data_IF_277651179061
#
_entry.id   IF_277651179061
#
_cell.length_a   1.000
_cell.length_b   1.000
_cell.length_c   1.000
_cell.angle_alpha   90.00
_cell.angle_beta   90.00
_cell.angle_gamma   90.00
#
_symmetry.space_group_name_H-M   'P 1'
#
loop_
_entity.id
_entity.type
_entity.pdbx_description
1 polymer ?
2 non-polymer ?
3 non-polymer ?
4 water ?
#
# COMPACT_ATOMS: atom_id res chain seq x y z
N UNK A 4 0.97 31.49 0.00
CA UNK A 4 1.76 30.21 -0.06
C UNK A 4 0.92 29.10 -0.70
N UNK A 5 1.23 28.67 -1.94
CA UNK A 5 0.31 27.85 -2.73
C UNK A 5 0.25 26.42 -2.21
N UNK A 6 -0.89 25.74 -2.36
CA UNK A 6 -1.05 24.33 -1.94
C UNK A 6 -0.35 23.44 -2.94
N UNK A 7 0.34 22.37 -2.49
CA UNK A 7 1.07 21.49 -3.38
C UNK A 7 0.17 20.64 -4.27
N UNK A 8 0.67 20.32 -5.47
CA UNK A 8 0.03 19.40 -6.44
C UNK A 8 0.65 18.00 -6.28
N UNK A 9 1.83 17.92 -5.66
CA UNK A 9 2.58 16.65 -5.47
C UNK A 9 3.45 16.73 -4.22
N UNK A 10 3.66 15.58 -3.58
CA UNK A 10 4.50 15.45 -2.37
C UNK A 10 5.39 14.24 -2.58
N UNK A 11 6.45 14.11 -1.79
CA UNK A 11 7.30 12.91 -1.81
C UNK A 11 7.14 12.23 -0.47
N UNK A 12 7.03 10.92 -0.55
CA UNK A 12 6.75 10.08 0.64
C UNK A 12 7.89 9.06 0.67
N UNK A 13 8.57 9.02 1.80
CA UNK A 13 9.54 7.97 2.17
C UNK A 13 8.78 6.87 2.91
N UNK A 14 8.94 5.63 2.46
CA UNK A 14 8.47 4.40 3.15
C UNK A 14 9.71 3.58 3.54
N UNK A 15 9.88 3.28 4.82
CA UNK A 15 10.91 2.36 5.32
C UNK A 15 10.30 1.12 5.91
N UNK A 16 10.91 -0.03 5.66
CA UNK A 16 10.52 -1.27 6.38
C UNK A 16 11.82 -1.90 6.88
N UNK A 17 11.87 -2.16 8.18
CA UNK A 17 13.02 -2.87 8.79
C UNK A 17 12.55 -3.85 9.86
N UNK A 18 12.91 -5.11 9.74
CA UNK A 18 12.86 -6.11 10.82
C UNK A 18 14.18 -5.98 11.57
N UNK A 19 14.10 -5.47 12.80
CA UNK A 19 15.25 -5.08 13.65
C UNK A 19 15.84 -6.29 14.36
N UNK A 20 15.19 -7.46 14.29
CA UNK A 20 15.71 -8.70 14.90
C UNK A 20 15.88 -8.56 16.41
N UNK A 21 14.99 -7.78 17.04
CA UNK A 21 14.91 -7.60 18.51
C UNK A 21 16.25 -7.07 19.04
N UNK A 22 16.98 -6.31 18.23
CA UNK A 22 18.26 -5.69 18.61
C UNK A 22 18.16 -4.18 18.46
N UNK A 23 18.81 -3.41 19.33
CA UNK A 23 18.87 -1.96 19.18
C UNK A 23 19.55 -1.61 17.86
N UNK A 24 19.21 -0.48 17.24
CA UNK A 24 19.83 -0.05 15.99
C UNK A 24 21.24 0.45 16.30
N UNK A 25 22.12 0.58 15.28
CA UNK A 25 23.41 1.25 15.49
C UNK A 25 23.23 2.78 15.62
N UNK A 26 24.29 3.51 15.94
CA UNK A 26 24.20 4.95 16.26
C UNK A 26 23.82 5.75 15.01
N UNK A 27 24.13 5.27 13.80
CA UNK A 27 23.85 6.02 12.54
C UNK A 27 22.98 5.19 11.60
N UNK A 28 21.79 5.67 11.23
CA UNK A 28 20.87 4.94 10.31
C UNK A 28 20.43 5.91 9.20
N UNK A 29 21.16 6.99 8.99
CA UNK A 29 20.84 8.07 8.01
C UNK A 29 20.78 7.52 6.55
N UNK A 30 21.59 6.51 6.23
CA UNK A 30 21.62 5.86 4.89
C UNK A 30 20.22 5.37 4.51
N UNK A 31 19.45 4.87 5.48
CA UNK A 31 18.06 4.39 5.24
C UNK A 31 17.20 5.54 4.69
N UNK A 32 17.12 6.66 5.39
CA UNK A 32 16.25 7.81 5.05
C UNK A 32 16.75 8.56 3.83
N UNK A 33 18.02 8.37 3.51
CA UNK A 33 18.64 8.92 2.28
C UNK A 33 18.51 7.97 1.08
N UNK A 34 17.93 6.78 1.22
CA UNK A 34 17.80 5.80 0.11
C UNK A 34 19.17 5.52 -0.56
N UNK A 35 20.18 5.23 0.27
CA UNK A 35 21.56 4.87 -0.15
C UNK A 35 21.82 3.39 0.15
N UNK A 36 22.49 2.71 -0.78
CA UNK A 36 22.87 1.30 -0.61
C UNK A 36 22.74 0.64 -1.96
N UNK A 37 22.00 -0.46 -2.00
CA UNK A 37 21.77 -1.29 -3.22
C UNK A 37 20.39 -1.00 -3.80
N UNK A 38 20.22 -1.32 -5.08
CA UNK A 38 18.93 -1.19 -5.77
C UNK A 38 18.82 0.13 -6.48
N UNK A 39 17.58 0.64 -6.56
CA UNK A 39 17.27 1.96 -7.16
C UNK A 39 17.43 3.01 -6.06
N UNK A 40 18.56 3.74 -6.09
CA UNK A 40 18.95 4.68 -5.01
C UNK A 40 18.61 6.11 -5.40
N UNK A 41 18.52 6.97 -4.40
CA UNK A 41 18.20 8.40 -4.61
C UNK A 41 19.50 9.14 -4.98
N UNK A 42 19.38 10.07 -5.92
CA UNK A 42 20.47 10.95 -6.37
C UNK A 42 21.08 11.74 -5.20
N UNK A 43 22.42 11.80 -5.14
CA UNK A 43 23.18 12.56 -4.10
C UNK A 43 22.73 14.02 -4.02
N UNK A 44 22.33 14.59 -5.16
CA UNK A 44 21.94 16.00 -5.33
C UNK A 44 20.69 16.32 -4.50
N UNK A 45 19.94 15.28 -4.08
CA UNK A 45 18.67 15.41 -3.33
C UNK A 45 18.89 15.25 -1.83
N UNK A 46 20.12 15.00 -1.36
CA UNK A 46 20.34 14.55 0.04
C UNK A 46 19.84 15.56 1.06
N UNK A 47 19.91 16.87 0.76
CA UNK A 47 19.48 17.92 1.71
C UNK A 47 17.99 18.24 1.60
N UNK A 48 17.30 17.61 0.67
CA UNK A 48 15.87 17.88 0.38
C UNK A 48 15.05 16.92 1.23
N UNK A 49 14.20 17.44 2.13
CA UNK A 49 13.37 16.57 2.97
C UNK A 49 12.22 16.03 2.12
N UNK A 50 11.87 14.76 2.37
CA UNK A 50 10.56 14.21 1.98
C UNK A 50 9.52 14.96 2.79
N UNK A 51 8.33 15.05 2.23
CA UNK A 51 7.16 15.69 2.88
C UNK A 51 6.72 14.81 4.04
N UNK A 52 6.72 13.49 3.84
CA UNK A 52 6.18 12.51 4.84
C UNK A 52 7.16 11.33 4.86
N UNK A 53 7.54 10.87 6.06
CA UNK A 53 8.34 9.66 6.32
C UNK A 53 7.47 8.68 7.10
N UNK A 54 7.26 7.50 6.55
CA UNK A 54 6.49 6.40 7.17
C UNK A 54 7.48 5.30 7.43
N UNK A 55 7.63 4.93 8.70
CA UNK A 55 8.69 3.98 9.18
C UNK A 55 8.02 2.77 9.81
N UNK A 56 8.09 1.62 9.13
CA UNK A 56 7.51 0.36 9.62
C UNK A 56 8.62 -0.48 10.17
N UNK A 57 8.48 -0.96 11.40
CA UNK A 57 9.45 -1.90 12.00
C UNK A 57 8.74 -3.18 12.41
N UNK A 58 9.53 -4.26 12.47
CA UNK A 58 9.12 -5.58 12.98
C UNK A 58 10.24 -6.04 13.91
N UNK A 59 9.88 -6.84 14.90
CA UNK A 59 10.83 -7.33 15.93
C UNK A 59 11.52 -6.12 16.55
N UNK A 60 10.78 -5.05 16.77
CA UNK A 60 11.30 -3.76 17.27
C UNK A 60 11.38 -3.84 18.78
N UNK A 61 12.59 -3.77 19.38
CA UNK A 61 12.75 -3.97 20.83
C UNK A 61 12.64 -2.65 21.61
N UNK A 62 12.46 -1.53 20.90
CA UNK A 62 12.49 -0.19 21.51
C UNK A 62 11.09 0.22 21.99
N UNK A 63 11.04 1.09 22.99
CA UNK A 63 9.81 1.83 23.36
C UNK A 63 9.52 2.80 22.21
N UNK A 64 8.27 3.22 22.09
CA UNK A 64 7.86 4.26 21.13
C UNK A 64 8.71 5.52 21.34
N UNK A 65 8.92 5.92 22.59
CA UNK A 65 9.71 7.13 22.91
C UNK A 65 11.16 6.96 22.41
N UNK A 66 11.78 5.80 22.65
CA UNK A 66 13.18 5.54 22.25
C UNK A 66 13.30 5.60 20.71
N UNK A 67 12.35 5.04 19.99
CA UNK A 67 12.40 4.97 18.51
C UNK A 67 12.13 6.37 17.93
N UNK A 68 11.15 7.07 18.47
CA UNK A 68 10.81 8.45 18.07
C UNK A 68 12.02 9.38 18.20
N UNK A 69 12.73 9.28 19.33
CA UNK A 69 14.00 10.01 19.61
C UNK A 69 14.97 9.78 18.45
N UNK A 70 15.32 8.51 18.20
CA UNK A 70 16.30 8.12 17.14
C UNK A 70 15.80 8.62 15.77
N UNK A 71 14.52 8.46 15.46
CA UNK A 71 14.00 8.87 14.13
C UNK A 71 14.09 10.39 14.01
N UNK A 72 13.53 11.15 14.95
CA UNK A 72 13.53 12.64 14.86
C UNK A 72 14.96 13.19 14.71
N UNK A 73 15.90 12.70 15.53
CA UNK A 73 17.32 13.12 15.52
C UNK A 73 17.93 12.82 14.13
N UNK A 74 17.71 11.61 13.61
CA UNK A 74 18.27 11.15 12.33
C UNK A 74 17.79 12.06 11.19
N UNK A 75 16.50 12.41 11.17
CA UNK A 75 15.95 13.33 10.14
C UNK A 75 16.47 14.75 10.34
N UNK A 76 16.56 15.19 11.60
CA UNK A 76 17.13 16.51 11.91
C UNK A 76 18.60 16.58 11.41
N UNK A 77 19.38 15.54 11.60
CA UNK A 77 20.79 15.53 11.15
C UNK A 77 20.83 15.66 9.63
N UNK A 78 19.93 14.97 8.93
CA UNK A 78 19.90 14.89 7.45
C UNK A 78 19.40 16.21 6.86
N UNK A 79 18.33 16.77 7.42
CA UNK A 79 17.50 17.82 6.77
C UNK A 79 17.62 19.15 7.50
N UNK A 80 18.10 19.17 8.74
CA UNK A 80 18.02 20.36 9.63
C UNK A 80 16.57 20.79 9.84
N UNK A 81 15.60 19.88 9.67
CA UNK A 81 14.15 20.11 9.93
C UNK A 81 13.71 19.25 11.11
N UNK A 82 12.92 19.83 12.02
CA UNK A 82 12.31 19.14 13.16
C UNK A 82 10.95 18.62 12.72
N UNK A 83 10.85 17.31 12.51
CA UNK A 83 9.65 16.68 11.94
C UNK A 83 8.60 16.60 13.04
N UNK A 84 7.33 16.77 12.67
CA UNK A 84 6.17 16.58 13.57
C UNK A 84 5.71 15.13 13.52
N UNK A 85 5.33 14.58 14.67
CA UNK A 85 4.76 13.23 14.78
C UNK A 85 3.28 13.27 14.43
N UNK A 86 2.88 12.64 13.32
CA UNK A 86 1.48 12.56 12.84
C UNK A 86 0.81 11.43 13.60
N UNK A 87 1.52 10.30 13.73
CA UNK A 87 1.00 9.11 14.39
C UNK A 87 2.10 8.11 14.68
N UNK A 88 1.83 7.30 15.69
CA UNK A 88 2.66 6.13 16.06
C UNK A 88 1.69 5.09 16.61
N UNK A 89 1.84 3.85 16.18
CA UNK A 89 0.98 2.74 16.64
C UNK A 89 1.83 1.46 16.65
N UNK A 90 1.75 0.72 17.73
CA UNK A 90 2.54 -0.50 17.94
C UNK A 90 1.58 -1.62 18.30
N UNK A 91 1.73 -2.78 17.64
CA UNK A 91 1.12 -4.06 18.08
C UNK A 91 2.27 -5.04 18.33
N UNK A 92 2.40 -5.43 19.58
CA UNK A 92 3.51 -6.27 20.09
C UNK A 92 4.82 -5.61 19.68
N UNK A 93 5.53 -6.16 18.70
CA UNK A 93 6.84 -5.63 18.25
C UNK A 93 6.75 -5.17 16.80
N UNK A 94 5.52 -4.91 16.33
CA UNK A 94 5.22 -4.32 15.00
C UNK A 94 4.83 -2.85 15.18
N UNK A 95 5.53 -1.93 14.52
CA UNK A 95 5.33 -0.50 14.78
C UNK A 95 5.26 0.29 13.48
N UNK A 96 4.41 1.30 13.47
CA UNK A 96 4.42 2.27 12.34
C UNK A 96 4.57 3.67 12.95
N UNK A 97 5.44 4.49 12.35
CA UNK A 97 5.67 5.90 12.72
C UNK A 97 5.46 6.76 11.47
N UNK A 98 4.63 7.78 11.57
CA UNK A 98 4.44 8.80 10.50
C UNK A 98 4.93 10.13 11.01
N UNK A 99 5.88 10.71 10.28
CA UNK A 99 6.53 12.01 10.57
C UNK A 99 6.30 12.90 9.34
N UNK A 100 6.04 14.18 9.56
CA UNK A 100 5.77 15.09 8.42
C UNK A 100 6.45 16.43 8.69
N UNK A 101 6.80 17.12 7.60
CA UNK A 101 7.32 18.52 7.63
C UNK A 101 6.38 19.35 8.51
N UNK A 102 6.90 20.29 9.34
CA UNK A 102 6.02 21.15 10.13
C UNK A 102 5.03 21.97 9.30
N UNK A 103 5.41 22.37 8.09
CA UNK A 103 4.52 23.18 7.20
C UNK A 103 3.26 22.38 6.84
N UNK A 104 3.23 21.06 7.04
CA UNK A 104 2.10 20.19 6.64
C UNK A 104 1.13 19.97 7.81
N UNK A 105 1.45 20.51 8.99
CA UNK A 105 0.68 20.21 10.22
C UNK A 105 -0.83 20.48 10.00
N UNK A 106 -1.15 21.60 9.35
CA UNK A 106 -2.55 22.08 9.16
C UNK A 106 -3.11 21.59 7.81
N UNK A 107 -2.35 20.77 7.09
CA UNK A 107 -2.84 20.10 5.83
C UNK A 107 -3.31 18.68 6.17
N UNK A 108 -2.88 18.17 7.30
CA UNK A 108 -3.09 16.75 7.68
C UNK A 108 -4.25 16.69 8.68
N UNK A 109 -5.26 15.88 8.40
CA UNK A 109 -6.41 15.74 9.32
C UNK A 109 -6.92 14.30 9.27
N UNK A 110 -7.92 13.98 10.08
CA UNK A 110 -8.61 12.67 10.02
C UNK A 110 -7.60 11.54 10.21
N UNK A 111 -6.73 11.67 11.19
CA UNK A 111 -5.67 10.68 11.47
C UNK A 111 -6.35 9.48 12.13
N UNK A 112 -6.18 8.30 11.54
CA UNK A 112 -6.69 7.01 12.09
C UNK A 112 -5.53 6.03 12.25
N UNK A 113 -5.61 5.17 13.26
CA UNK A 113 -4.62 4.11 13.52
C UNK A 113 -5.41 2.85 13.82
N UNK A 114 -4.86 1.70 13.47
CA UNK A 114 -5.48 0.44 13.86
C UNK A 114 -4.46 -0.68 13.73
N UNK A 115 -4.87 -1.85 14.17
CA UNK A 115 -4.01 -3.05 14.06
C UNK A 115 -4.92 -4.23 13.81
N UNK A 116 -4.36 -5.27 13.19
CA UNK A 116 -4.97 -6.61 13.09
C UNK A 116 -3.97 -7.63 13.63
N UNK A 117 -4.41 -8.52 14.53
CA UNK A 117 -3.69 -9.74 14.95
C UNK A 117 -4.08 -10.88 14.02
N UNK A 118 -3.13 -11.54 13.37
CA UNK A 118 -3.47 -12.65 12.43
C UNK A 118 -3.39 -14.02 13.13
N UNK A 119 -4.11 -15.02 12.60
CA UNK A 119 -4.04 -16.40 13.13
C UNK A 119 -4.93 -16.63 14.34
N UNK A 120 -4.92 -17.86 14.87
CA UNK A 120 -5.87 -18.38 15.92
C UNK A 120 -5.08 -19.32 16.84
N UNK A 121 -5.09 -19.05 18.16
CA UNK A 121 -4.55 -19.90 19.26
C UNK A 121 -3.02 -19.98 19.18
N UNK A 122 -2.47 -21.11 18.71
CA UNK A 122 -1.03 -21.32 18.38
C UNK A 122 -0.45 -20.10 17.66
N UNK A 123 -1.09 -19.70 16.56
CA UNK A 123 -0.58 -18.75 15.53
C UNK A 123 -1.04 -17.31 15.86
N UNK A 124 -1.87 -17.11 16.91
CA UNK A 124 -2.12 -15.75 17.48
C UNK A 124 -1.11 -15.51 18.60
N UNK A 125 -0.38 -14.39 18.53
CA UNK A 125 0.55 -13.99 19.59
C UNK A 125 1.65 -13.08 19.10
N UNK A 126 2.04 -13.11 17.82
CA UNK A 126 3.09 -12.13 17.43
C UNK A 126 3.07 -11.51 16.01
N UNK A 127 2.28 -12.08 15.09
CA UNK A 127 2.18 -11.63 13.68
C UNK A 127 0.92 -10.78 13.50
N UNK A 128 0.91 -9.92 12.47
CA UNK A 128 -0.24 -9.09 12.14
C UNK A 128 0.20 -7.80 11.49
N UNK A 129 -0.58 -6.74 11.67
CA UNK A 129 -0.33 -5.46 10.96
C UNK A 129 -0.70 -4.29 11.84
N UNK A 130 -0.03 -3.18 11.60
CA UNK A 130 -0.47 -1.86 12.10
C UNK A 130 -0.68 -0.96 10.89
N UNK A 131 -1.55 0.02 11.03
CA UNK A 131 -1.83 0.98 9.98
C UNK A 131 -2.13 2.38 10.48
N UNK A 132 -1.95 3.32 9.57
CA UNK A 132 -2.25 4.75 9.74
C UNK A 132 -2.90 5.24 8.45
N UNK A 133 -3.94 6.03 8.59
CA UNK A 133 -4.51 6.82 7.50
C UNK A 133 -4.65 8.28 7.91
N UNK A 134 -4.70 9.15 6.92
CA UNK A 134 -5.07 10.56 7.14
C UNK A 134 -5.37 11.19 5.80
N UNK A 135 -5.93 12.37 5.86
CA UNK A 135 -6.15 13.25 4.70
C UNK A 135 -4.97 14.21 4.64
N UNK A 136 -4.35 14.33 3.48
CA UNK A 136 -3.44 15.44 3.15
C UNK A 136 -4.20 16.35 2.19
N UNK A 137 -4.71 17.48 2.67
CA UNK A 137 -5.62 18.36 1.91
C UNK A 137 -6.75 17.50 1.32
N UNK A 138 -6.92 17.42 0.01
CA UNK A 138 -8.03 16.69 -0.64
C UNK A 138 -7.73 15.22 -0.92
N UNK A 139 -6.58 14.73 -0.49
CA UNK A 139 -6.08 13.40 -0.85
C UNK A 139 -6.04 12.50 0.39
N UNK A 140 -6.57 11.28 0.28
CA UNK A 140 -6.58 10.29 1.37
C UNK A 140 -5.35 9.38 1.21
N UNK A 141 -4.64 9.16 2.31
CA UNK A 141 -3.38 8.36 2.33
C UNK A 141 -3.53 7.27 3.39
N UNK A 142 -3.24 6.02 3.01
CA UNK A 142 -3.19 4.87 3.93
C UNK A 142 -1.84 4.22 3.88
N UNK A 143 -1.45 3.68 5.04
CA UNK A 143 -0.12 3.07 5.24
C UNK A 143 -0.30 1.84 6.11
N UNK A 144 0.22 0.70 5.64
CA UNK A 144 0.07 -0.59 6.35
C UNK A 144 1.46 -1.20 6.50
N UNK A 145 1.82 -1.51 7.74
CA UNK A 145 3.06 -2.22 8.06
C UNK A 145 2.64 -3.61 8.56
N UNK A 146 2.92 -4.66 7.81
CA UNK A 146 2.56 -6.03 8.21
C UNK A 146 3.80 -6.91 8.41
N UNK A 147 3.75 -7.76 9.43
CA UNK A 147 4.70 -8.88 9.67
C UNK A 147 3.92 -10.16 9.47
N UNK A 148 4.12 -10.82 8.33
CA UNK A 148 3.32 -12.01 7.99
C UNK A 148 4.04 -13.26 8.51
N UNK A 149 3.34 -14.39 8.45
CA UNK A 149 3.82 -15.71 8.92
C UNK A 149 5.16 -15.99 8.25
N UNK A 150 6.10 -16.52 8.99
CA UNK A 150 7.46 -16.86 8.49
C UNK A 150 7.48 -18.29 7.95
N UNK A 151 8.56 -18.63 7.28
CA UNK A 151 8.80 -20.02 6.90
C UNK A 151 8.52 -20.18 5.43
N UNK A 152 9.42 -20.87 4.72
CA UNK A 152 9.35 -21.10 3.27
C UNK A 152 8.07 -21.85 2.84
N UNK A 153 7.59 -22.75 3.71
CA UNK A 153 6.48 -23.70 3.45
C UNK A 153 5.10 -23.02 3.63
N UNK A 154 5.07 -21.78 4.14
CA UNK A 154 3.80 -21.13 4.59
C UNK A 154 3.33 -19.95 3.71
N UNK A 155 3.54 -20.00 2.39
CA UNK A 155 3.08 -18.90 1.52
C UNK A 155 1.55 -18.80 1.56
N UNK A 156 0.83 -19.91 1.72
CA UNK A 156 -0.65 -19.87 1.83
C UNK A 156 -1.08 -19.09 3.08
N UNK A 157 -0.44 -19.37 4.22
CA UNK A 157 -0.70 -18.68 5.51
C UNK A 157 -0.47 -17.17 5.33
N UNK A 158 0.62 -16.80 4.65
CA UNK A 158 0.94 -15.37 4.38
C UNK A 158 -0.24 -14.76 3.58
N UNK A 159 -0.75 -15.48 2.60
CA UNK A 159 -1.86 -14.97 1.73
C UNK A 159 -3.10 -14.81 2.60
N UNK A 160 -3.30 -15.72 3.54
CA UNK A 160 -4.48 -15.68 4.45
C UNK A 160 -4.33 -14.47 5.38
N UNK A 161 -3.10 -14.21 5.87
CA UNK A 161 -2.76 -13.11 6.80
C UNK A 161 -3.10 -11.78 6.08
N UNK A 162 -2.65 -11.66 4.83
CA UNK A 162 -2.97 -10.55 3.92
C UNK A 162 -4.48 -10.29 3.84
N UNK A 163 -5.28 -11.34 3.56
CA UNK A 163 -6.75 -11.17 3.41
C UNK A 163 -7.35 -10.73 4.76
N UNK A 164 -6.88 -11.29 5.87
CA UNK A 164 -7.37 -10.89 7.22
C UNK A 164 -7.05 -9.43 7.51
N UNK A 165 -5.83 -9.01 7.18
CA UNK A 165 -5.42 -7.60 7.40
C UNK A 165 -6.28 -6.68 6.54
N UNK A 166 -6.44 -7.06 5.27
CA UNK A 166 -7.26 -6.36 4.24
C UNK A 166 -8.68 -6.15 4.77
N UNK A 167 -9.31 -7.23 5.24
CA UNK A 167 -10.72 -7.22 5.71
C UNK A 167 -10.90 -6.42 6.98
N UNK A 168 -10.02 -6.57 7.95
CA UNK A 168 -10.31 -6.16 9.35
C UNK A 168 -9.61 -4.86 9.74
N UNK A 169 -8.62 -4.40 8.98
CA UNK A 169 -7.91 -3.16 9.35
C UNK A 169 -8.88 -1.98 9.09
N UNK A 170 -9.21 -1.23 10.16
CA UNK A 170 -10.25 -0.18 10.16
C UNK A 170 -9.60 1.19 10.08
N UNK A 171 -9.41 1.67 8.87
CA UNK A 171 -8.75 2.95 8.60
C UNK A 171 -9.63 3.69 7.62
N UNK A 172 -9.43 4.99 7.53
CA UNK A 172 -10.04 5.86 6.54
C UNK A 172 -11.47 6.14 6.89
N UNK A 173 -12.26 6.58 5.93
CA UNK A 173 -13.60 7.15 6.18
C UNK A 173 -14.58 5.99 6.44
N UNK A 174 -15.11 5.77 7.69
CA UNK A 174 -16.04 4.69 8.09
C UNK A 174 -17.35 4.76 7.30
N UNK A 175 -17.73 6.00 6.71
CA UNK A 175 -18.95 6.13 5.84
C UNK A 175 -18.81 5.27 4.58
N UNK A 176 -17.57 4.94 4.19
CA UNK A 176 -17.28 4.07 3.03
C UNK A 176 -17.45 2.63 3.45
N UNK A 177 -18.62 2.30 4.00
CA UNK A 177 -18.86 1.04 4.75
C UNK A 177 -18.72 -0.19 3.86
N UNK A 178 -19.07 -0.20 2.56
CA UNK A 178 -18.85 -1.38 1.73
C UNK A 178 -17.39 -1.67 1.39
N UNK A 179 -16.49 -0.72 1.64
CA UNK A 179 -15.11 -0.72 1.09
C UNK A 179 -14.10 -1.07 2.17
N UNK A 180 -13.19 -2.00 1.86
CA UNK A 180 -11.99 -2.31 2.66
C UNK A 180 -10.90 -1.27 2.37
N UNK A 181 -9.76 -1.39 3.04
CA UNK A 181 -8.63 -0.43 2.86
C UNK A 181 -8.15 -0.42 1.39
N UNK A 182 -8.38 -1.47 0.58
CA UNK A 182 -7.81 -1.49 -0.80
C UNK A 182 -8.67 -0.58 -1.72
N UNK A 183 -9.73 0.03 -1.22
CA UNK A 183 -10.53 1.05 -1.96
C UNK A 183 -10.69 2.38 -1.22
N UNK A 184 -10.22 2.52 0.01
CA UNK A 184 -10.52 3.74 0.80
C UNK A 184 -9.60 4.91 0.51
N UNK A 185 -8.48 4.73 -0.20
CA UNK A 185 -7.42 5.76 -0.24
C UNK A 185 -7.02 6.10 -1.67
N UNK A 186 -6.83 7.37 -1.96
CA UNK A 186 -6.15 7.81 -3.21
C UNK A 186 -4.86 7.02 -3.42
N UNK A 187 -4.07 6.84 -2.34
CA UNK A 187 -2.78 6.12 -2.38
C UNK A 187 -2.72 5.23 -1.15
N UNK A 188 -2.49 3.94 -1.35
CA UNK A 188 -2.34 2.96 -0.25
C UNK A 188 -0.95 2.35 -0.40
N UNK A 189 -0.13 2.45 0.64
CA UNK A 189 1.22 1.84 0.67
C UNK A 189 1.17 0.68 1.65
N UNK A 190 1.63 -0.49 1.23
CA UNK A 190 1.58 -1.70 2.07
C UNK A 190 2.97 -2.29 2.03
N UNK A 191 3.57 -2.42 3.20
CA UNK A 191 5.00 -2.75 3.33
C UNK A 191 5.16 -3.63 4.56
N UNK A 192 6.35 -4.14 4.77
CA UNK A 192 6.69 -4.88 5.98
C UNK A 192 7.60 -6.08 5.74
N UNK A 193 7.74 -6.90 6.78
CA UNK A 193 8.36 -8.23 6.60
C UNK A 193 7.22 -9.11 6.15
N UNK A 194 6.97 -9.15 4.84
CA UNK A 194 5.91 -10.00 4.25
C UNK A 194 6.34 -11.46 4.24
N UNK A 195 7.63 -11.75 4.38
CA UNK A 195 8.18 -13.10 4.71
C UNK A 195 8.07 -14.10 3.57
N UNK A 196 7.77 -13.66 2.35
CA UNK A 196 7.77 -14.52 1.16
C UNK A 196 9.22 -14.85 0.79
N UNK A 197 9.43 -16.09 0.33
CA UNK A 197 10.77 -16.67 0.18
C UNK A 197 11.06 -16.96 -1.28
N UNK A 198 12.35 -17.12 -1.56
CA UNK A 198 12.86 -17.65 -2.84
C UNK A 198 12.72 -19.16 -2.76
N UNK A 199 11.72 -19.71 -3.47
CA UNK A 199 11.35 -21.14 -3.42
C UNK A 199 12.26 -21.92 -4.37
N UNK A 200 13.40 -22.37 -3.86
CA UNK A 200 14.37 -23.19 -4.60
C UNK A 200 14.77 -24.28 -3.63
N UNK A 201 15.29 -25.45 -4.10
CA UNK A 201 15.70 -26.52 -3.20
C UNK A 201 16.79 -26.00 -2.27
N UNK A 202 16.81 -26.51 -1.03
CA UNK A 202 17.71 -26.02 0.06
C UNK A 202 19.17 -26.37 -0.26
N UNK A 203 19.41 -27.37 -1.11
CA UNK A 203 20.77 -27.80 -1.53
C UNK A 203 21.32 -26.84 -2.60
N UNK A 204 20.48 -25.94 -3.14
CA UNK A 204 20.93 -24.83 -4.02
C UNK A 204 21.40 -23.58 -3.21
N UNK A 205 21.50 -23.63 -1.89
CA UNK A 205 21.86 -22.47 -1.05
C UNK A 205 23.13 -21.77 -1.56
N UNK A 206 24.22 -22.52 -1.77
CA UNK A 206 25.52 -21.91 -2.13
C UNK A 206 25.39 -21.33 -3.55
N UNK A 207 24.59 -21.96 -4.40
CA UNK A 207 24.39 -21.51 -5.80
C UNK A 207 23.65 -20.17 -5.74
N UNK A 208 22.62 -20.07 -4.90
CA UNK A 208 21.89 -18.80 -4.67
C UNK A 208 22.86 -17.70 -4.19
N UNK A 209 23.68 -17.99 -3.20
CA UNK A 209 24.69 -17.04 -2.65
C UNK A 209 25.63 -16.53 -3.76
N UNK A 210 26.12 -17.43 -4.62
CA UNK A 210 27.06 -17.08 -5.73
C UNK A 210 26.32 -16.20 -6.77
N UNK A 211 25.03 -16.47 -7.04
CA UNK A 211 24.21 -15.59 -7.91
C UNK A 211 24.09 -14.18 -7.30
N UNK A 212 23.83 -14.11 -5.99
CA UNK A 212 23.73 -12.81 -5.26
C UNK A 212 25.07 -12.06 -5.37
N UNK A 213 26.18 -12.72 -5.08
CA UNK A 213 27.53 -12.11 -5.21
C UNK A 213 27.79 -11.58 -6.64
N UNK A 214 27.24 -12.18 -7.69
CA UNK A 214 27.40 -11.67 -9.07
C UNK A 214 26.31 -10.65 -9.45
N UNK A 215 25.45 -10.24 -8.50
CA UNK A 215 24.29 -9.34 -8.74
C UNK A 215 23.41 -9.88 -9.86
N UNK A 216 23.25 -11.19 -9.95
CA UNK A 216 22.40 -11.82 -10.99
C UNK A 216 21.14 -12.32 -10.29
N UNK A 217 20.11 -11.48 -10.25
CA UNK A 217 18.90 -11.74 -9.42
C UNK A 217 17.78 -12.39 -10.24
N UNK A 218 17.89 -12.44 -11.56
CA UNK A 218 16.75 -12.80 -12.45
C UNK A 218 16.22 -14.21 -12.12
N UNK A 219 17.10 -15.22 -12.03
CA UNK A 219 16.73 -16.63 -11.75
C UNK A 219 16.30 -16.76 -10.28
N UNK A 220 16.61 -15.80 -9.41
CA UNK A 220 16.10 -15.85 -8.02
C UNK A 220 14.69 -15.26 -7.99
N UNK A 221 14.50 -14.08 -8.57
CA UNK A 221 13.19 -13.39 -8.59
C UNK A 221 12.12 -14.26 -9.28
N UNK A 222 12.50 -15.07 -10.30
CA UNK A 222 11.54 -15.97 -10.99
C UNK A 222 10.96 -16.97 -10.00
N UNK A 223 11.61 -17.16 -8.84
CA UNK A 223 11.12 -18.10 -7.78
C UNK A 223 10.69 -17.36 -6.51
N UNK A 224 10.72 -16.03 -6.51
CA UNK A 224 10.19 -15.23 -5.37
C UNK A 224 8.71 -15.55 -5.18
N UNK A 225 8.33 -15.94 -3.97
CA UNK A 225 6.94 -16.40 -3.74
C UNK A 225 5.98 -15.21 -3.81
N UNK A 226 6.39 -13.98 -3.46
CA UNK A 226 5.44 -12.85 -3.57
C UNK A 226 5.12 -12.59 -5.04
N UNK A 227 6.13 -12.54 -5.90
CA UNK A 227 5.93 -12.34 -7.35
C UNK A 227 5.09 -13.49 -7.93
N UNK A 228 5.37 -14.75 -7.60
CA UNK A 228 4.63 -15.90 -8.22
C UNK A 228 3.19 -15.89 -7.69
N UNK A 229 2.97 -15.67 -6.41
CA UNK A 229 1.60 -15.64 -5.83
C UNK A 229 0.77 -14.50 -6.47
N UNK A 230 1.39 -13.32 -6.62
CA UNK A 230 0.78 -12.13 -7.26
C UNK A 230 0.42 -12.45 -8.72
N UNK A 231 1.33 -13.09 -9.46
CA UNK A 231 1.12 -13.52 -10.88
C UNK A 231 -0.14 -14.39 -10.98
N UNK A 232 -0.34 -15.27 -10.00
CA UNK A 232 -1.49 -16.22 -9.98
C UNK A 232 -2.68 -15.61 -9.24
N UNK A 233 -2.64 -14.31 -8.93
CA UNK A 233 -3.78 -13.55 -8.35
C UNK A 233 -4.19 -14.18 -7.02
N UNK A 234 -3.22 -14.65 -6.25
CA UNK A 234 -3.47 -15.27 -4.91
C UNK A 234 -3.41 -14.21 -3.81
N UNK A 235 -2.77 -13.08 -4.06
CA UNK A 235 -2.42 -12.07 -3.04
C UNK A 235 -2.09 -10.76 -3.77
N UNK A 236 -2.29 -9.64 -3.08
CA UNK A 236 -1.97 -8.25 -3.51
C UNK A 236 -2.50 -7.99 -4.92
N UNK A 237 -3.70 -8.46 -5.21
CA UNK A 237 -4.35 -8.19 -6.50
C UNK A 237 -4.44 -6.68 -6.68
N UNK A 238 -4.05 -6.19 -7.85
CA UNK A 238 -4.16 -4.77 -8.30
C UNK A 238 -3.17 -3.86 -7.58
N UNK A 239 -2.17 -4.46 -6.90
CA UNK A 239 -1.03 -3.73 -6.29
C UNK A 239 0.15 -3.65 -7.26
N UNK A 240 0.98 -2.61 -7.09
CA UNK A 240 2.24 -2.39 -7.84
C UNK A 240 3.43 -2.65 -6.93
N UNK A 241 4.58 -3.02 -7.51
CA UNK A 241 5.86 -3.11 -6.79
C UNK A 241 6.89 -2.69 -7.83
N UNK A 242 7.86 -1.86 -7.43
CA UNK A 242 9.00 -1.44 -8.28
C UNK A 242 9.92 -2.66 -8.48
N UNK A 243 10.59 -2.75 -9.62
CA UNK A 243 11.49 -3.87 -9.92
C UNK A 243 12.55 -3.95 -8.82
N UNK A 244 12.87 -5.17 -8.41
CA UNK A 244 13.86 -5.43 -7.34
C UNK A 244 15.23 -5.53 -7.99
N UNK A 245 16.17 -4.68 -7.57
CA UNK A 245 17.53 -4.61 -8.18
C UNK A 245 18.55 -4.60 -7.03
N UNK A 246 18.13 -4.97 -5.83
CA UNK A 246 19.01 -5.10 -4.65
C UNK A 246 19.05 -6.56 -4.19
N UNK A 247 20.10 -6.96 -3.47
CA UNK A 247 20.27 -8.34 -2.99
C UNK A 247 19.14 -8.68 -2.03
N UNK A 248 18.81 -9.98 -1.86
CA UNK A 248 17.94 -10.41 -0.79
C UNK A 248 18.31 -9.80 0.56
N UNK A 249 17.31 -9.40 1.37
CA UNK A 249 17.54 -8.60 2.58
C UNK A 249 17.53 -9.48 3.84
N UNK A 250 17.49 -10.81 3.65
CA UNK A 250 17.37 -11.84 4.72
C UNK A 250 17.99 -13.12 4.17
N UNK A 251 18.56 -14.00 5.00
CA UNK A 251 18.93 -13.81 6.38
C UNK A 251 20.43 -13.58 6.46
N UNK A 252 20.87 -12.49 7.10
CA UNK A 252 22.32 -12.19 7.25
C UNK A 252 22.82 -12.61 8.62
N UNK A 253 24.10 -12.96 8.70
CA UNK A 253 24.84 -12.96 9.98
C UNK A 253 24.87 -11.50 10.44
N UNK A 254 24.60 -11.24 11.72
CA UNK A 254 24.69 -9.89 12.29
C UNK A 254 26.12 -9.35 12.29
N UNK A 255 26.23 -8.02 12.17
CA UNK A 255 27.49 -7.23 12.33
C UNK A 255 28.35 -7.30 11.07
N UNK A 256 27.89 -7.97 10.01
CA UNK A 256 28.49 -7.87 8.66
C UNK A 256 27.34 -7.89 7.65
N UNK A 257 27.58 -7.59 6.38
CA UNK A 257 26.64 -8.00 5.30
C UNK A 257 27.33 -9.03 4.41
N UNK A 258 28.42 -9.61 4.86
CA UNK A 258 29.30 -10.44 3.98
C UNK A 258 28.74 -11.87 3.91
N UNK A 259 27.80 -12.23 4.79
CA UNK A 259 27.38 -13.65 4.94
C UNK A 259 25.87 -13.79 5.13
N UNK A 260 25.28 -14.67 4.33
CA UNK A 260 23.90 -15.13 4.51
C UNK A 260 23.95 -16.34 5.43
N UNK A 261 23.24 -16.28 6.54
CA UNK A 261 23.07 -17.39 7.50
C UNK A 261 21.80 -18.14 7.13
N UNK A 262 21.93 -19.20 6.35
CA UNK A 262 20.73 -19.93 5.84
C UNK A 262 20.52 -21.33 6.44
N UNK A 263 21.55 -21.91 7.08
CA UNK A 263 21.56 -23.31 7.57
C UNK A 263 20.53 -23.46 8.70
N UNK A 264 19.94 -24.65 8.82
CA UNK A 264 18.97 -24.96 9.90
C UNK A 264 19.73 -25.07 11.23
N UNK A 265 19.15 -24.50 12.27
CA UNK A 265 19.68 -24.38 13.66
C UNK A 265 18.49 -24.53 14.61
N UNK A 266 18.76 -24.94 15.83
CA UNK A 266 17.72 -24.98 16.89
C UNK A 266 16.98 -23.64 16.90
N UNK A 267 17.71 -22.53 16.84
CA UNK A 267 17.17 -21.15 16.88
C UNK A 267 16.20 -20.89 15.70
N UNK A 268 16.25 -21.65 14.61
CA UNK A 268 15.33 -21.48 13.44
C UNK A 268 14.18 -22.48 13.49
N UNK A 269 14.01 -23.25 14.58
CA UNK A 269 13.10 -24.41 14.55
C UNK A 269 13.55 -25.44 13.53
N UNK A 270 14.86 -25.57 13.34
CA UNK A 270 15.48 -26.47 12.35
C UNK A 270 14.94 -26.22 10.94
N UNK A 271 14.70 -24.95 10.61
CA UNK A 271 14.25 -24.49 9.28
C UNK A 271 15.42 -23.83 8.55
N UNK A 272 15.54 -24.09 7.24
CA UNK A 272 16.48 -23.37 6.37
C UNK A 272 15.87 -21.99 6.12
N UNK A 273 16.71 -20.97 6.03
CA UNK A 273 16.29 -19.61 5.62
C UNK A 273 17.13 -19.23 4.39
N UNK A 274 16.84 -19.80 3.23
CA UNK A 274 17.52 -19.39 1.96
C UNK A 274 17.37 -17.89 1.80
N UNK A 275 18.38 -17.20 1.25
CA UNK A 275 18.29 -15.77 0.98
C UNK A 275 16.98 -15.43 0.28
N UNK A 276 16.31 -14.42 0.80
CA UNK A 276 14.94 -14.07 0.37
C UNK A 276 14.71 -12.56 0.44
N UNK A 277 13.84 -12.11 -0.43
CA UNK A 277 13.30 -10.72 -0.36
C UNK A 277 12.08 -10.71 0.56
N UNK A 278 12.32 -10.79 1.87
CA UNK A 278 11.27 -10.79 2.91
C UNK A 278 10.62 -9.42 3.03
N UNK A 279 11.40 -8.40 2.73
CA UNK A 279 11.11 -7.02 3.19
C UNK A 279 10.74 -6.19 1.97
N UNK A 280 9.51 -5.72 1.91
CA UNK A 280 8.92 -5.25 0.64
C UNK A 280 8.08 -3.98 0.84
N UNK A 281 7.94 -3.24 -0.24
CA UNK A 281 7.00 -2.10 -0.36
C UNK A 281 6.18 -2.26 -1.65
N UNK A 282 4.86 -2.32 -1.49
CA UNK A 282 3.89 -2.27 -2.60
C UNK A 282 2.93 -1.11 -2.40
N UNK A 283 2.26 -0.72 -3.48
CA UNK A 283 1.26 0.37 -3.40
C UNK A 283 0.09 0.13 -4.33
N UNK A 284 -1.01 0.79 -4.06
CA UNK A 284 -2.17 0.81 -4.97
C UNK A 284 -2.78 2.20 -4.90
N UNK A 285 -2.87 2.86 -6.04
CA UNK A 285 -3.42 4.23 -6.12
C UNK A 285 -4.64 4.16 -7.01
N UNK A 286 -5.57 5.08 -6.82
CA UNK A 286 -6.75 5.21 -7.68
C UNK A 286 -6.30 5.41 -9.12
N UNK A 287 -7.12 4.94 -10.05
CA UNK A 287 -6.81 5.06 -11.47
C UNK A 287 -6.49 6.50 -11.88
N UNK A 288 -5.41 6.65 -12.66
CA UNK A 288 -4.97 7.92 -13.32
C UNK A 288 -4.63 8.99 -12.27
N UNK A 289 -4.17 8.59 -11.09
CA UNK A 289 -3.53 9.54 -10.14
C UNK A 289 -2.02 9.37 -10.31
N UNK A 290 -1.29 10.47 -10.30
CA UNK A 290 0.19 10.47 -10.42
C UNK A 290 0.81 9.75 -9.22
N UNK A 291 1.57 8.69 -9.46
CA UNK A 291 2.41 8.06 -8.41
C UNK A 291 3.59 7.45 -9.13
N UNK A 292 4.78 7.84 -8.75
CA UNK A 292 6.03 7.35 -9.39
C UNK A 292 6.97 6.92 -8.27
N UNK A 293 7.44 5.71 -8.35
CA UNK A 293 8.49 5.22 -7.43
C UNK A 293 9.83 5.82 -7.87
N UNK A 294 10.47 6.55 -6.95
CA UNK A 294 11.75 7.28 -7.18
C UNK A 294 12.94 6.46 -6.63
N UNK A 295 12.69 5.56 -5.67
CA UNK A 295 13.76 4.72 -5.09
C UNK A 295 13.13 3.47 -4.52
N UNK A 296 13.91 2.39 -4.55
CA UNK A 296 13.56 1.08 -3.98
C UNK A 296 14.84 0.31 -3.80
N UNK A 297 15.24 0.13 -2.56
CA UNK A 297 16.54 -0.48 -2.28
C UNK A 297 16.72 -0.85 -0.85
N UNK A 298 17.91 -1.35 -0.55
CA UNK A 298 18.29 -1.76 0.83
C UNK A 298 19.55 -1.02 1.22
N UNK A 299 19.70 -0.78 2.49
CA UNK A 299 20.96 -0.24 3.04
C UNK A 299 22.01 -1.35 3.07
N UNK A 300 23.30 -0.96 3.04
CA UNK A 300 24.47 -1.85 3.10
C UNK A 300 25.21 -1.68 4.44
N UNK A 301 24.93 -0.62 5.21
CA UNK A 301 25.78 -0.17 6.33
C UNK A 301 25.05 -0.28 7.68
N UNK A 302 23.86 -0.89 7.74
CA UNK A 302 23.06 -1.08 9.00
C UNK A 302 22.99 -2.58 9.19
N UNK A 303 23.69 -3.09 10.20
CA UNK A 303 24.05 -4.53 10.33
C UNK A 303 23.62 -5.13 11.67
N UNK A 304 22.80 -4.43 12.46
CA UNK A 304 22.39 -4.91 13.81
C UNK A 304 21.42 -6.09 13.71
N UNK A 305 20.64 -6.18 12.62
CA UNK A 305 19.62 -7.21 12.41
C UNK A 305 20.10 -8.27 11.41
N UNK A 306 19.43 -9.40 11.38
CA UNK A 306 19.59 -10.43 10.33
C UNK A 306 18.82 -9.98 9.07
N UNK A 307 18.13 -8.85 9.12
CA UNK A 307 17.47 -8.22 7.95
C UNK A 307 18.21 -6.93 7.66
N UNK A 308 18.31 -6.52 6.40
CA UNK A 308 18.70 -5.15 6.01
C UNK A 308 17.43 -4.32 5.83
N UNK A 309 17.45 -3.06 6.32
CA UNK A 309 16.39 -2.09 6.08
C UNK A 309 16.12 -1.95 4.58
N UNK A 310 14.87 -1.69 4.23
CA UNK A 310 14.43 -1.40 2.83
C UNK A 310 13.79 -0.02 2.84
N UNK A 311 14.09 0.74 1.82
CA UNK A 311 13.53 2.07 1.54
C UNK A 311 12.83 2.06 0.19
N UNK A 312 11.77 2.82 0.09
CA UNK A 312 11.11 3.18 -1.16
C UNK A 312 10.65 4.64 -1.04
N UNK A 313 10.79 5.40 -2.10
CA UNK A 313 10.29 6.77 -2.13
C UNK A 313 9.37 6.95 -3.33
N UNK A 314 8.40 7.81 -3.13
CA UNK A 314 7.36 8.02 -4.14
C UNK A 314 7.08 9.50 -4.29
N UNK A 315 6.82 9.89 -5.54
CA UNK A 315 6.22 11.20 -5.89
C UNK A 315 4.71 10.98 -6.07
N UNK A 316 3.89 11.57 -5.20
CA UNK A 316 2.43 11.31 -5.15
C UNK A 316 1.63 12.57 -5.40
N UNK A 317 0.71 12.47 -6.37
CA UNK A 317 -0.29 13.49 -6.72
C UNK A 317 -1.19 13.73 -5.54
N UNK A 318 -1.37 15.01 -5.20
CA UNK A 318 -2.31 15.48 -4.15
C UNK A 318 -3.14 16.60 -4.77
N UNK A 319 -4.32 16.81 -4.19
CA UNK A 319 -5.26 17.87 -4.60
C UNK A 319 -5.54 18.78 -3.41
N UNK A 320 -6.02 19.98 -3.71
CA UNK A 320 -6.38 21.05 -2.73
C UNK A 320 -7.68 20.68 -2.02
N UNK A 321 -7.98 21.37 -0.92
CA UNK A 321 -9.28 21.25 -0.22
C UNK A 321 -10.21 22.28 -0.88
N UNK A 322 -10.93 21.88 -1.92
CA UNK A 322 -11.70 22.78 -2.81
C UNK A 322 -12.95 23.35 -2.10
N UNK A 323 -13.10 24.68 -2.20
CA UNK A 323 -14.30 25.45 -1.78
C UNK A 323 -14.79 26.25 -3.00
N UNK A 324 -16.10 26.19 -3.29
CA UNK A 324 -16.78 27.07 -4.27
C UNK A 324 -17.96 27.79 -3.57
N UNK A 325 -18.57 28.72 -4.30
CA UNK A 325 -19.79 29.49 -3.92
C UNK A 325 -20.86 28.50 -3.45
N UNK A 326 -20.94 27.35 -4.13
CA UNK A 326 -21.97 26.31 -3.94
C UNK A 326 -21.42 25.27 -2.94
N UNK A 327 -20.93 24.12 -3.42
CA UNK A 327 -20.37 23.09 -2.53
C UNK A 327 -19.00 23.52 -2.00
N UNK A 328 -18.54 22.99 -0.85
CA UNK A 328 -19.35 22.12 0.02
C UNK A 328 -20.60 22.71 0.72
N UNK A 329 -21.60 21.86 0.98
CA UNK A 329 -22.83 22.16 1.72
C UNK A 329 -24.04 22.36 0.84
N UNK A 330 -23.88 22.16 -0.46
CA UNK A 330 -24.97 22.13 -1.46
C UNK A 330 -24.40 21.53 -2.75
N UNK A 331 -25.26 21.38 -3.76
CA UNK A 331 -24.89 20.85 -5.10
C UNK A 331 -24.50 22.05 -5.98
N UNK A 332 -23.75 21.79 -7.05
CA UNK A 332 -23.53 22.74 -8.17
C UNK A 332 -24.32 22.21 -9.37
N UNK A 333 -25.48 22.79 -9.65
CA UNK A 333 -26.41 22.32 -10.70
C UNK A 333 -25.73 22.31 -12.08
N UNK A 334 -24.55 22.94 -12.23
CA UNK A 334 -23.81 22.95 -13.52
C UNK A 334 -23.00 21.67 -13.66
N UNK A 335 -22.94 20.84 -12.61
CA UNK A 335 -22.26 19.54 -12.65
C UNK A 335 -23.26 18.39 -12.71
N UNK A 336 -22.94 17.34 -13.46
CA UNK A 336 -23.65 16.05 -13.35
C UNK A 336 -22.76 14.92 -13.88
N UNK A 337 -22.99 13.72 -13.35
CA UNK A 337 -22.33 12.48 -13.82
C UNK A 337 -23.41 11.49 -14.23
N UNK A 338 -23.39 11.11 -15.51
CA UNK A 338 -24.37 10.17 -16.09
C UNK A 338 -23.64 8.91 -16.54
N UNK A 339 -24.35 7.80 -16.44
CA UNK A 339 -23.92 6.42 -16.73
C UNK A 339 -24.91 5.81 -17.73
N UNK A 340 -24.40 5.43 -18.90
CA UNK A 340 -25.18 4.80 -19.98
C UNK A 340 -24.73 3.35 -20.13
N UNK A 341 -25.61 2.46 -20.63
CA UNK A 341 -25.27 1.11 -21.13
C UNK A 341 -24.40 0.40 -20.09
N UNK A 342 -24.75 0.45 -18.81
CA UNK A 342 -23.89 -0.13 -17.74
C UNK A 342 -24.34 -1.55 -17.37
N UNK A 343 -23.38 -2.42 -17.12
CA UNK A 343 -23.68 -3.78 -16.63
C UNK A 343 -22.50 -4.27 -15.80
N UNK A 344 -22.83 -5.02 -14.76
CA UNK A 344 -21.88 -5.72 -13.89
C UNK A 344 -21.85 -7.18 -14.36
N UNK A 345 -20.70 -7.83 -14.29
CA UNK A 345 -20.54 -9.27 -14.59
C UNK A 345 -20.02 -9.84 -13.29
N UNK A 346 -20.75 -10.76 -12.65
CA UNK A 346 -20.37 -11.31 -11.33
C UNK A 346 -20.06 -12.79 -11.48
N UNK A 347 -19.13 -13.30 -10.69
CA UNK A 347 -18.73 -14.75 -10.70
C UNK A 347 -19.65 -15.52 -9.76
N UNK A 348 -20.47 -14.85 -8.98
CA UNK A 348 -21.39 -15.49 -8.00
C UNK A 348 -22.25 -16.54 -8.69
N UNK A 349 -22.42 -17.68 -8.00
CA UNK A 349 -23.32 -18.77 -8.45
C UNK A 349 -24.75 -18.49 -7.96
N UNK A 350 -24.94 -17.41 -7.19
CA UNK A 350 -26.22 -17.10 -6.51
C UNK A 350 -27.19 -16.43 -7.49
N UNK A 351 -28.48 -16.42 -7.13
CA UNK A 351 -29.58 -15.66 -7.79
C UNK A 351 -30.29 -14.83 -6.72
N UNK A 352 -29.97 -13.54 -6.66
CA UNK A 352 -30.68 -12.46 -5.91
C UNK A 352 -30.70 -11.25 -6.85
N UNK A 353 -31.53 -10.27 -6.56
CA UNK A 353 -31.47 -8.98 -7.27
C UNK A 353 -30.26 -8.23 -6.69
N UNK A 354 -29.68 -7.37 -7.50
CA UNK A 354 -28.52 -6.54 -7.15
C UNK A 354 -28.88 -5.08 -7.39
N UNK A 355 -28.33 -4.20 -6.56
CA UNK A 355 -28.31 -2.75 -6.83
C UNK A 355 -26.88 -2.22 -6.66
N UNK A 356 -26.64 -0.98 -7.10
CA UNK A 356 -25.34 -0.28 -6.99
C UNK A 356 -25.40 0.78 -5.89
N UNK A 357 -24.27 0.99 -5.24
CA UNK A 357 -24.00 2.19 -4.41
C UNK A 357 -22.84 2.97 -5.05
N UNK A 358 -23.03 4.27 -5.22
CA UNK A 358 -21.98 5.21 -5.67
C UNK A 358 -21.53 5.99 -4.44
N UNK A 359 -20.25 5.91 -4.08
CA UNK A 359 -19.61 6.69 -3.00
C UNK A 359 -18.51 7.56 -3.59
N UNK A 360 -18.53 8.83 -3.26
CA UNK A 360 -17.45 9.78 -3.64
C UNK A 360 -17.55 10.98 -2.73
N UNK A 361 -16.39 11.57 -2.44
CA UNK A 361 -16.24 12.85 -1.68
C UNK A 361 -16.82 14.01 -2.49
N UNK A 362 -17.07 13.81 -3.78
CA UNK A 362 -17.67 14.85 -4.67
C UNK A 362 -19.21 14.84 -4.57
N UNK A 363 -19.80 13.89 -3.84
CA UNK A 363 -21.28 13.80 -3.58
C UNK A 363 -21.57 14.18 -2.13
N UNK A 364 -22.74 14.72 -1.85
CA UNK A 364 -23.11 15.09 -0.46
C UNK A 364 -23.22 13.80 0.36
N UNK A 365 -23.75 12.74 -0.22
CA UNK A 365 -23.81 11.40 0.39
C UNK A 365 -23.93 10.34 -0.71
N UNK A 366 -23.75 9.08 -0.33
CA UNK A 366 -23.73 7.95 -1.28
C UNK A 366 -25.11 7.82 -1.95
N UNK A 367 -25.09 7.25 -3.14
CA UNK A 367 -26.32 7.12 -3.98
C UNK A 367 -26.59 5.64 -4.26
N UNK A 368 -27.83 5.21 -4.01
CA UNK A 368 -28.30 3.82 -4.19
C UNK A 368 -29.13 3.75 -5.48
N UNK A 369 -28.76 2.86 -6.41
CA UNK A 369 -29.48 2.68 -7.70
C UNK A 369 -30.71 1.84 -7.44
N UNK A 370 -31.57 1.79 -8.45
CA UNK A 370 -32.59 0.72 -8.64
C UNK A 370 -31.88 -0.60 -8.87
N UNK A 371 -32.59 -1.69 -8.61
CA UNK A 371 -32.11 -3.06 -8.93
C UNK A 371 -31.87 -3.12 -10.43
N UNK A 372 -30.80 -3.80 -10.84
CA UNK A 372 -30.57 -4.11 -12.26
C UNK A 372 -31.33 -5.36 -12.66
N UNK A 373 -31.28 -5.70 -13.95
CA UNK A 373 -31.96 -6.91 -14.50
C UNK A 373 -30.93 -7.99 -14.75
N UNK A 374 -31.08 -9.12 -14.07
CA UNK A 374 -30.18 -10.30 -14.19
C UNK A 374 -30.44 -10.97 -15.53
N UNK A 375 -29.36 -11.27 -16.26
CA UNK A 375 -29.37 -12.12 -17.47
C UNK A 375 -28.28 -13.18 -17.30
N UNK A 376 -28.43 -14.28 -18.02
CA UNK A 376 -27.41 -15.35 -18.16
C UNK A 376 -26.37 -14.90 -19.21
N UNK A 377 -25.09 -14.84 -18.86
CA UNK A 377 -23.98 -14.64 -19.80
C UNK A 377 -23.68 -15.90 -20.62
N UNK A 378 -23.05 -15.73 -21.78
CA UNK A 378 -22.79 -16.81 -22.78
C UNK A 378 -21.88 -17.90 -22.21
N UNK A 379 -21.15 -17.63 -21.11
CA UNK A 379 -20.15 -18.57 -20.50
C UNK A 379 -20.51 -18.87 -19.04
N UNK A 380 -21.80 -18.80 -18.65
CA UNK A 380 -22.28 -19.15 -17.30
C UNK A 380 -22.42 -17.96 -16.35
N UNK A 381 -21.75 -16.83 -16.63
CA UNK A 381 -21.60 -15.67 -15.70
C UNK A 381 -22.97 -15.09 -15.36
N UNK A 382 -23.10 -14.45 -14.20
CA UNK A 382 -24.29 -13.58 -13.95
C UNK A 382 -23.99 -12.17 -14.52
N UNK A 383 -24.86 -11.67 -15.39
CA UNK A 383 -24.74 -10.30 -15.96
C UNK A 383 -25.86 -9.47 -15.36
N UNK A 384 -25.56 -8.42 -14.65
CA UNK A 384 -26.61 -7.52 -14.09
C UNK A 384 -26.66 -6.28 -14.98
N UNK A 385 -27.79 -6.09 -15.67
CA UNK A 385 -27.94 -4.95 -16.62
C UNK A 385 -28.60 -3.79 -15.88
N UNK A 386 -28.00 -2.62 -15.95
CA UNK A 386 -28.53 -1.35 -15.42
C UNK A 386 -29.06 -0.48 -16.57
N UNK A 387 -28.68 -0.81 -17.81
CA UNK A 387 -28.94 -0.02 -19.05
C UNK A 387 -28.67 1.47 -18.85
N UNK A 388 -29.76 2.26 -18.92
CA UNK A 388 -29.79 3.73 -18.84
C UNK A 388 -30.52 4.10 -17.54
N UNK A 389 -30.68 3.13 -16.62
CA UNK A 389 -31.55 3.28 -15.42
C UNK A 389 -30.77 3.89 -14.25
N UNK A 390 -29.44 3.96 -14.29
CA UNK A 390 -28.63 4.46 -13.14
C UNK A 390 -28.94 5.94 -12.95
N UNK A 391 -28.97 6.43 -11.69
CA UNK A 391 -29.28 7.83 -11.43
C UNK A 391 -28.21 8.77 -11.98
N UNK A 392 -28.61 10.04 -12.01
CA UNK A 392 -27.75 11.18 -12.38
C UNK A 392 -27.11 11.66 -11.09
N UNK A 393 -25.78 11.61 -10.99
CA UNK A 393 -25.04 12.01 -9.77
C UNK A 393 -24.81 13.51 -9.82
N UNK A 394 -24.93 14.16 -8.65
CA UNK A 394 -24.99 15.62 -8.49
C UNK A 394 -23.79 16.04 -7.66
N UNK A 395 -22.66 16.37 -8.32
CA UNK A 395 -21.45 16.73 -7.61
C UNK A 395 -21.64 18.04 -6.83
N UNK A 396 -20.86 18.21 -5.77
CA UNK A 396 -20.98 19.40 -4.85
C UNK A 396 -20.33 20.61 -5.53
N UNK A 397 -19.46 20.36 -6.50
CA UNK A 397 -18.63 21.39 -7.19
C UNK A 397 -18.55 20.99 -8.66
N UNK A 398 -18.71 21.94 -9.59
CA UNK A 398 -18.78 21.64 -11.05
C UNK A 398 -17.46 22.04 -11.72
N UNK A 399 -16.64 22.84 -11.03
CA UNK A 399 -15.34 23.29 -11.57
C UNK A 399 -14.62 22.04 -12.06
N UNK A 400 -14.23 22.00 -13.36
CA UNK A 400 -13.52 20.84 -13.91
C UNK A 400 -12.15 20.63 -13.28
N UNK A 401 -11.53 21.66 -12.71
CA UNK A 401 -10.20 21.56 -12.03
C UNK A 401 -10.37 20.74 -10.74
N UNK A 402 -11.57 20.72 -10.19
CA UNK A 402 -11.94 19.82 -9.07
C UNK A 402 -12.40 18.47 -9.61
N UNK A 403 -13.44 18.49 -10.42
CA UNK A 403 -14.31 17.31 -10.69
C UNK A 403 -13.52 16.25 -11.47
N UNK A 404 -12.66 16.66 -12.40
CA UNK A 404 -11.86 15.71 -13.21
C UNK A 404 -10.81 15.00 -12.32
N UNK A 405 -10.51 15.52 -11.12
CA UNK A 405 -9.53 14.90 -10.18
C UNK A 405 -10.22 13.91 -9.25
N UNK A 406 -11.53 13.73 -9.33
CA UNK A 406 -12.29 12.86 -8.38
C UNK A 406 -12.44 11.42 -8.90
N UNK A 407 -12.95 10.57 -8.03
CA UNK A 407 -13.22 9.14 -8.30
C UNK A 407 -14.56 8.75 -7.69
N UNK A 408 -15.22 7.79 -8.33
CA UNK A 408 -16.50 7.19 -7.86
C UNK A 408 -16.19 5.74 -7.49
N UNK A 409 -16.37 5.41 -6.21
CA UNK A 409 -16.31 4.01 -5.73
C UNK A 409 -17.68 3.42 -6.02
N UNK A 410 -17.71 2.21 -6.55
CA UNK A 410 -18.94 1.43 -6.81
C UNK A 410 -18.93 0.15 -5.99
N UNK A 411 -19.99 -0.09 -5.24
CA UNK A 411 -20.33 -1.41 -4.66
C UNK A 411 -21.58 -1.95 -5.34
N UNK A 412 -21.55 -3.21 -5.75
CA UNK A 412 -22.77 -3.94 -6.18
C UNK A 412 -23.23 -4.78 -4.99
N UNK A 413 -24.46 -4.53 -4.56
CA UNK A 413 -25.00 -5.15 -3.35
C UNK A 413 -26.23 -6.01 -3.64
N UNK A 414 -26.38 -7.06 -2.85
CA UNK A 414 -27.53 -7.96 -2.85
C UNK A 414 -28.73 -7.20 -2.26
N UNK A 415 -29.85 -7.20 -2.96
CA UNK A 415 -31.12 -6.66 -2.40
C UNK A 415 -31.51 -7.41 -1.13
N UNK A 416 -31.25 -8.73 -1.06
CA UNK A 416 -31.71 -9.62 0.04
C UNK A 416 -30.89 -9.35 1.31
N UNK A 417 -29.57 -9.26 1.18
CA UNK A 417 -28.66 -9.21 2.35
C UNK A 417 -28.09 -7.81 2.55
N UNK A 418 -28.10 -6.95 1.53
CA UNK A 418 -27.44 -5.62 1.55
C UNK A 418 -25.90 -5.79 1.72
N UNK A 419 -25.43 -7.12 1.33
CA UNK A 419 -23.97 -7.37 1.39
C UNK A 419 -23.35 -7.06 0.03
N UNK A 420 -22.15 -6.30 0.06
CA UNK A 420 -21.40 -6.05 -1.19
C UNK A 420 -20.91 -7.38 -1.78
N UNK A 421 -21.11 -7.59 -3.08
CA UNK A 421 -20.54 -8.72 -3.83
C UNK A 421 -19.28 -8.29 -4.59
N UNK A 422 -19.03 -6.99 -4.64
CA UNK A 422 -17.94 -6.45 -5.46
C UNK A 422 -17.79 -4.94 -5.28
N UNK A 423 -16.54 -4.49 -5.23
CA UNK A 423 -16.17 -3.07 -5.06
C UNK A 423 -15.18 -2.72 -6.14
N UNK A 424 -15.30 -1.52 -6.67
CA UNK A 424 -14.36 -1.02 -7.68
C UNK A 424 -14.34 0.48 -7.67
N UNK A 425 -13.62 1.05 -8.60
CA UNK A 425 -13.32 2.50 -8.61
C UNK A 425 -13.18 3.01 -10.05
N UNK A 426 -13.85 4.12 -10.33
CA UNK A 426 -13.89 4.82 -11.65
C UNK A 426 -13.27 6.21 -11.51
N UNK A 427 -12.25 6.53 -12.30
CA UNK A 427 -11.66 7.88 -12.39
C UNK A 427 -12.56 8.77 -13.25
N UNK A 428 -12.69 10.02 -12.82
CA UNK A 428 -13.35 11.09 -13.61
C UNK A 428 -12.33 11.90 -14.44
N UNK A 429 -11.08 11.44 -14.48
CA UNK A 429 -10.01 12.06 -15.31
C UNK A 429 -10.26 11.69 -16.78
N UNK A 430 -11.36 12.19 -17.35
CA UNK A 430 -11.83 11.76 -18.70
C UNK A 430 -11.08 12.51 -19.81
N UNK A 431 -11.02 11.91 -20.99
CA UNK A 431 -10.45 12.51 -22.22
C UNK A 431 -11.32 13.68 -22.70
N UNK A 432 -12.59 13.73 -22.30
CA UNK A 432 -13.57 14.73 -22.76
C UNK A 432 -14.70 14.86 -21.76
N UNK A 433 -15.37 16.02 -21.75
CA UNK A 433 -16.64 16.24 -21.03
C UNK A 433 -17.80 16.29 -22.04
N UNK A 434 -19.02 16.11 -21.53
CA UNK A 434 -20.25 16.17 -22.34
C UNK A 434 -20.15 15.12 -23.45
N UNK A 435 -19.39 14.04 -23.23
CA UNK A 435 -19.08 13.00 -24.27
C UNK A 435 -19.22 11.62 -23.64
N UNK A 436 -19.93 10.70 -24.31
CA UNK A 436 -20.06 9.29 -23.84
C UNK A 436 -18.69 8.61 -24.02
N UNK A 437 -18.09 8.13 -22.94
CA UNK A 437 -16.75 7.51 -22.99
C UNK A 437 -16.84 6.18 -22.25
N UNK A 438 -16.12 5.15 -22.71
CA UNK A 438 -16.08 3.89 -21.96
C UNK A 438 -15.54 4.06 -20.54
N UNK A 439 -16.17 3.37 -19.59
CA UNK A 439 -15.63 3.21 -18.21
C UNK A 439 -15.55 1.72 -17.91
N UNK A 440 -14.67 1.38 -16.98
CA UNK A 440 -14.35 -0.01 -16.60
C UNK A 440 -13.69 0.03 -15.22
N UNK A 441 -14.07 -0.94 -14.40
CA UNK A 441 -13.27 -1.32 -13.20
C UNK A 441 -13.48 -2.80 -12.96
N UNK A 442 -12.43 -3.52 -12.53
CA UNK A 442 -12.64 -4.84 -11.94
C UNK A 442 -13.40 -4.66 -10.62
N UNK A 443 -14.07 -5.72 -10.20
CA UNK A 443 -14.80 -5.73 -8.91
C UNK A 443 -14.13 -6.78 -8.04
N UNK A 444 -13.86 -6.42 -6.79
CA UNK A 444 -13.27 -7.34 -5.79
C UNK A 444 -14.19 -7.39 -4.58
N UNK A 445 -14.04 -8.42 -3.74
CA UNK A 445 -14.64 -8.49 -2.40
C UNK A 445 -13.65 -9.26 -1.53
N UNK A 446 -13.33 -8.73 -0.35
CA UNK A 446 -12.23 -9.24 0.48
C UNK A 446 -10.97 -9.33 -0.40
N UNK A 447 -10.85 -8.46 -1.38
CA UNK A 447 -9.61 -8.34 -2.17
C UNK A 447 -9.47 -9.46 -3.22
N UNK A 448 -10.50 -10.29 -3.41
CA UNK A 448 -10.54 -11.34 -4.45
C UNK A 448 -11.41 -10.85 -5.61
N UNK A 449 -11.02 -11.17 -6.84
CA UNK A 449 -11.81 -10.84 -8.06
C UNK A 449 -13.19 -11.51 -7.99
N UNK A 450 -14.26 -10.71 -8.05
CA UNK A 450 -15.66 -11.17 -8.00
C UNK A 450 -16.41 -10.77 -9.27
N UNK A 451 -15.80 -9.99 -10.14
CA UNK A 451 -16.53 -9.58 -11.35
C UNK A 451 -15.97 -8.34 -11.99
N UNK A 452 -16.79 -7.67 -12.78
CA UNK A 452 -16.38 -6.48 -13.56
C UNK A 452 -17.57 -5.55 -13.67
N UNK A 453 -17.29 -4.27 -13.83
CA UNK A 453 -18.33 -3.24 -14.07
C UNK A 453 -17.88 -2.43 -15.27
N UNK A 454 -18.74 -2.33 -16.27
CA UNK A 454 -18.39 -1.55 -17.49
C UNK A 454 -19.65 -0.88 -18.05
N UNK A 455 -19.41 0.13 -18.87
CA UNK A 455 -20.48 0.97 -19.40
C UNK A 455 -19.89 2.21 -20.00
N UNK A 456 -20.71 3.25 -20.06
CA UNK A 456 -20.22 4.55 -20.52
C UNK A 456 -20.53 5.57 -19.44
N UNK A 457 -19.81 6.68 -19.49
CA UNK A 457 -19.99 7.83 -18.59
C UNK A 457 -20.15 9.05 -19.49
N UNK A 458 -20.87 10.06 -18.91
CA UNK A 458 -21.04 11.39 -19.54
C UNK A 458 -20.91 12.39 -18.37
N UNK A 459 -19.83 13.18 -18.43
CA UNK A 459 -19.50 14.10 -17.33
C UNK A 459 -19.74 15.53 -17.80
N UNK A 460 -20.61 16.25 -17.09
CA UNK A 460 -20.87 17.70 -17.27
C UNK A 460 -20.10 18.48 -16.20
N UNK A 461 -19.22 19.39 -16.61
CA UNK A 461 -18.54 20.33 -15.68
C UNK A 461 -19.05 21.72 -16.06
N UNK A 462 -18.65 22.76 -15.33
CA UNK A 462 -19.02 24.17 -15.58
C UNK A 462 -18.34 24.69 -16.85
N UNK A 463 -17.39 23.96 -17.42
CA UNK A 463 -16.69 24.38 -18.67
C UNK A 463 -17.26 23.63 -19.89
X LIG B 1 1.71 -7.47 -13.65
X LIG B 1 1.09 -3.99 -12.00
X LIG B 1 -0.44 -3.68 -12.12
X LIG B 1 -0.08 -5.84 -11.33
X LIG B 1 2.26 -8.30 -12.54
X LIG B 1 3.64 -8.42 -12.34
X LIG B 1 3.24 -9.90 -10.47
X LIG B 1 1.76 -8.06 -15.00
X LIG B 1 1.86 -9.77 -10.67
X LIG B 1 1.38 -8.97 -11.70
X LIG B 1 1.12 -6.10 -13.42
X LIG B 1 1.09 -5.52 -11.96
X LIG B 1 4.13 -9.22 -11.31
X LIG B 1 -0.95 -4.47 -11.19
X LIG B 1 0.67 -5.46 -14.32
X LIG C 1 -7.83 12.86 -4.55
X LIG C 1 -6.64 13.75 -4.46
X LIG C 1 -7.72 12.21 -6.20
X LIG C 1 -9.23 13.91 -4.82
X LIG D 1 -13.15 9.18 -2.78
X LIG D 1 -14.13 10.27 -3.29
X LIG D 1 -13.98 8.53 -1.33
X LIG D 1 -13.46 7.77 -3.78
X LIG E 1 -9.94 -1.23 -9.25
X LIG E 1 -10.17 -0.72 -7.86
X LIG E 1 -8.23 -1.77 -9.28
X LIG E 1 -9.79 0.18 -10.33
#
# INVERSE_FOLDING_TARGET
SMEQPEPDMITIFIGTWNMGNAPPPKKITSWFLSKGQGKTRDDSADYIPHDIYVIGTQEDPLSEKEWLEILKHSLQEITSVTFKTVAIHTLWNIRIVVLAKPEHENRISHICTDNVKTGIANTLGNKGAVGVSFMFNGTSLGFVNSHLTSGSEKKLRRNQNYMNILRFLALGDKKLSPFNITHRFTHLFWFGDLNYRVDLPTWEAETIIQKIKQQQYADLLSHDQLLTERREQKVFLHFEEEEITFAPTYRFERLTRDKYAYTKQKATGMKYNLPSWCDRVLWKSYPLVHVVCQSYGSTSDIMTSDHSPVFATFEAGVTSQFVSKNGPGTVDSQGQIEFLRCYATLKTKSQTKFYLEFHSSCLESFVKSQEGENEEGSEGELVVKFGETLPKLKPIISDPEYLLDQHILISIKSSDSDESYGEGCIALRLEATETQLPIYTPLTHHGELTGHFQGEIKLQTSQ
O3A N1 C4 C5 C6 C7 C8 C10 C1 C11 C12 C2 C3 C9 N2 O1
DMS S O C1 C2
DMS S O C1 C2
DMS S O C1 C2
#
